data_IF_667699849843
#
_entry.id   IF_667699849843
#
_cell.length_a   1.000
_cell.length_b   1.000
_cell.length_c   1.000
_cell.angle_alpha   90.00
_cell.angle_beta   90.00
_cell.angle_gamma   90.00
#
_symmetry.space_group_name_H-M   'P 1'
#
loop_
_entity.id
_entity.type
_entity.pdbx_description
1 polymer ?
#
# COMPACT_ATOMS: atom_id res chain seq x y z
N UNK A 1 -25.15 6.63 -12.34
CA UNK A 1 -25.29 5.98 -13.53
C UNK A 1 -23.94 4.79 -13.54
N UNK A 2 -24.65 3.36 -13.47
CA UNK A 2 -23.36 2.39 -13.50
C UNK A 2 -23.12 2.23 -15.15
N UNK A 3 -21.77 2.75 -15.25
CA UNK A 3 -21.09 2.63 -16.08
C UNK A 3 -20.15 1.28 -16.39
N UNK A 4 -19.89 0.21 -17.17
CA UNK A 4 -19.40 -0.65 -17.30
C UNK A 4 -18.22 -0.64 -18.19
N UNK A 5 -17.21 -0.65 -18.05
CA UNK A 5 -15.87 -0.60 -18.81
C UNK A 5 -15.19 -1.47 -18.27
N UNK A 6 -14.51 -2.42 -19.81
CA UNK A 6 -13.11 -3.04 -19.22
C UNK A 6 -12.19 -2.50 -18.70
N UNK A 7 -11.30 -3.06 -17.88
CA UNK A 7 -10.33 -1.98 -17.30
C UNK A 7 -9.14 -2.83 -18.20
N UNK A 8 -7.95 -2.17 -18.29
CA UNK A 8 -6.73 -2.41 -18.96
C UNK A 8 -6.23 -4.10 -19.29
N UNK A 9 -6.57 -4.77 -17.98
CA UNK A 9 -6.31 -6.07 -17.96
C UNK A 9 -7.25 -6.95 -17.90
N UNK A 10 -8.82 -6.41 -18.70
CA UNK A 10 -9.76 -7.35 -18.73
C UNK A 10 -10.89 -7.96 -18.35
N UNK A 11 -10.74 -6.80 -17.24
CA UNK A 11 -12.02 -7.58 -16.17
C UNK A 11 -12.81 -6.71 -17.05
N UNK A 12 -14.51 -6.42 -16.41
CA UNK A 12 -15.40 -5.59 -16.56
C UNK A 12 -15.49 -5.33 -15.00
N UNK A 13 -15.23 -4.16 -14.61
CA UNK A 13 -15.73 -3.58 -13.02
C UNK A 13 -16.77 -2.39 -13.77
N UNK A 14 -18.02 -2.58 -12.80
CA UNK A 14 -18.77 -1.61 -12.75
C UNK A 14 -18.38 -0.56 -12.26
N UNK A 15 -18.78 0.64 -12.78
CA UNK A 15 -17.76 2.46 -11.99
C UNK A 15 -19.60 2.54 -11.00
N UNK A 16 -19.46 2.88 -10.33
CA UNK A 16 -20.84 3.44 -9.39
C UNK A 16 -20.06 5.11 -9.30
N UNK A 17 -20.82 6.37 -10.17
CA UNK A 17 -20.69 7.52 -9.55
C UNK A 17 -21.25 8.01 -7.98
N UNK A 18 -20.57 8.07 -6.55
CA UNK A 18 -21.27 8.46 -5.98
C UNK A 18 -21.26 10.31 -5.38
N UNK A 19 -21.81 10.56 -4.92
CA UNK A 19 -21.86 12.10 -4.72
C UNK A 19 -21.74 12.19 -3.09
N UNK A 20 -20.12 12.55 -2.11
CA UNK A 20 -19.95 12.63 -1.13
C UNK A 20 -20.36 13.88 -0.54
N UNK A 21 -21.48 13.92 0.74
CA UNK A 21 -21.35 15.28 1.05
C UNK A 21 -20.98 15.63 2.35
N UNK A 22 -20.14 14.77 2.82
CA UNK A 22 -18.93 14.99 4.54
C UNK A 22 -17.74 15.26 3.75
N UNK A 23 -16.72 15.26 5.23
CA UNK A 23 -15.57 15.77 4.59
C UNK A 23 -14.64 14.58 4.02
N UNK A 24 -14.42 15.32 2.26
CA UNK A 24 -13.36 14.36 1.84
C UNK A 24 -11.95 14.17 2.58
N UNK A 25 -11.23 15.19 3.51
CA UNK A 25 -10.42 14.73 4.19
C UNK A 25 -10.87 14.33 5.36
N UNK A 26 -9.70 13.14 5.96
CA UNK A 26 -10.09 12.23 6.83
C UNK A 26 -8.28 12.38 7.83
N UNK A 27 -8.70 12.00 8.85
CA UNK A 27 -7.55 12.12 9.73
C UNK A 27 -7.47 10.51 9.85
N UNK A 28 -5.86 9.58 9.61
CA UNK A 28 -5.97 8.30 9.52
C UNK A 28 -5.82 8.31 11.01
N UNK A 29 -6.11 6.95 11.63
CA UNK A 29 -6.11 6.47 12.73
C UNK A 29 -5.00 5.18 13.10
N UNK A 30 -3.86 5.14 12.25
CA UNK A 30 -3.24 3.33 12.06
C UNK A 30 -1.67 4.03 11.89
N UNK A 31 -1.01 3.11 11.95
CA UNK A 31 0.05 3.14 11.88
C UNK A 31 0.91 4.29 11.87
N UNK A 32 2.09 4.48 11.47
CA UNK A 32 2.66 5.39 11.22
C UNK A 32 2.05 6.57 10.18
N UNK A 33 0.37 6.81 9.89
CA UNK A 33 -0.42 7.47 9.21
C UNK A 33 -1.28 8.19 10.56
N UNK A 34 -1.06 7.86 11.96
CA UNK A 34 -1.46 8.68 12.67
C UNK A 34 -1.60 9.74 12.82
N UNK A 35 -2.85 10.35 12.44
CA UNK A 35 -3.09 12.06 12.68
C UNK A 35 -2.22 12.58 11.27
N UNK A 36 -1.82 12.05 10.23
CA UNK A 36 -1.88 12.37 8.98
C UNK A 36 -3.35 12.23 7.80
N UNK A 37 -3.35 13.10 7.32
CA UNK A 37 -4.72 14.04 6.38
C UNK A 37 -4.52 12.92 4.79
N UNK A 38 -5.81 12.14 5.07
CA UNK A 38 -5.82 11.03 4.04
C UNK A 38 -7.16 11.75 2.98
N UNK A 39 -6.86 11.05 1.58
CA UNK A 39 -7.68 11.08 0.81
C UNK A 39 -8.14 9.68 0.13
N UNK A 40 -9.41 9.14 0.10
CA UNK A 40 -9.25 7.94 -0.83
C UNK A 40 -10.54 8.51 -2.04
N UNK A 41 -10.14 8.67 -3.50
CA UNK A 41 -10.65 8.84 -4.90
C UNK A 41 -11.74 8.15 -5.22
N UNK A 42 -12.03 6.21 -4.74
CA UNK A 42 -12.87 5.50 -4.58
C UNK A 42 -13.37 4.80 -3.40
N UNK A 43 -13.92 4.15 -3.30
CA UNK A 43 -13.98 2.59 -2.29
C UNK A 43 -13.89 1.57 -3.49
N UNK A 44 -13.22 0.22 -2.87
CA UNK A 44 -12.99 -0.39 -4.12
C UNK A 44 -11.76 -0.03 -4.86
N UNK A 45 -11.07 -1.04 -5.21
CA UNK A 45 -10.34 -0.86 -6.16
C UNK A 45 -10.25 -2.24 -7.34
N UNK A 46 -9.84 -1.96 -8.21
CA UNK A 46 -10.09 -2.50 -9.98
C UNK A 46 -8.64 -3.72 -9.80
N UNK A 47 -7.83 -3.47 -8.92
CA UNK A 47 -6.75 -4.21 -9.09
C UNK A 47 -7.33 -5.64 -8.28
N UNK A 48 -8.10 -5.76 -7.86
CA UNK A 48 -8.26 -6.99 -7.13
C UNK A 48 -7.34 -8.01 -6.22
N UNK A 49 -6.70 -7.65 -5.90
CA UNK A 49 -5.45 -8.38 -5.36
C UNK A 49 -6.18 -9.38 -3.61
N UNK A 50 -5.80 -10.24 -4.31
CA UNK A 50 -6.24 -11.40 -3.40
C UNK A 50 -5.99 -11.33 -1.96
N UNK A 51 -4.46 -10.58 -1.66
CA UNK A 51 -4.54 -10.13 -0.11
C UNK A 51 -4.79 -8.72 0.60
N UNK A 52 -5.44 -8.27 -0.54
CA UNK A 52 -5.75 -6.95 -0.15
C UNK A 52 -6.76 -6.57 1.19
N UNK A 53 -6.51 -6.07 1.86
CA UNK A 53 -7.27 -5.61 3.59
C UNK A 53 -8.43 -4.69 3.36
N UNK A 54 -8.49 -3.99 2.27
CA UNK A 54 -9.52 -2.85 2.10
C UNK A 54 -10.81 -3.35 1.89
N UNK A 55 -10.94 -4.54 1.05
CA UNK A 55 -11.68 -5.42 0.39
C UNK A 55 -12.66 -6.08 1.64
N UNK A 56 -11.92 -6.23 2.81
CA UNK A 56 -12.34 -6.65 4.16
C UNK A 56 -13.19 -5.82 5.17
N UNK A 57 -13.28 -4.34 4.71
CA UNK A 57 -13.92 -3.49 5.38
C UNK A 57 -14.98 -3.51 5.35
N UNK A 58 -16.48 -2.82 6.02
CA UNK A 58 -17.96 -2.90 6.08
C UNK A 58 -18.22 -2.50 5.17
N UNK A 59 -17.62 -1.03 4.91
CA UNK A 59 -17.88 -0.42 3.52
C UNK A 59 -17.41 -0.93 2.29
N UNK A 60 -16.67 -1.97 2.19
CA UNK A 60 -16.12 -2.25 0.81
C UNK A 60 -17.59 -3.05 -0.24
N UNK A 61 -16.98 -2.29 -1.24
CA UNK A 61 -18.22 -2.40 -2.35
C UNK A 61 -18.14 -3.70 -2.77
N UNK A 62 -18.64 -4.96 -3.84
CA UNK A 62 -18.33 -5.99 -4.18
C UNK A 62 -17.75 -5.98 -4.82
N UNK A 63 -17.02 -7.28 -5.05
CA UNK A 63 -15.75 -7.77 -6.20
C UNK A 63 -16.08 -7.33 -7.62
N UNK A 64 -16.67 -7.09 -8.20
CA UNK A 64 -17.08 -6.50 -9.39
C UNK A 64 -17.44 -4.85 -9.72
N UNK A 65 -17.55 -4.18 -8.12
CA UNK A 65 -17.71 -2.54 -8.20
C UNK A 65 -16.98 -2.00 -7.80
N UNK A 66 -16.70 -0.52 -8.47
CA UNK A 66 -15.67 0.24 -7.79
C UNK A 66 -16.81 1.65 -7.33
N UNK A 67 -16.61 2.58 -6.47
CA UNK A 67 -17.75 3.74 -6.36
C UNK A 67 -16.76 4.92 -6.15
N UNK A 68 -16.70 5.72 -7.53
CA UNK A 68 -15.78 7.01 -7.48
C UNK A 68 -17.04 7.76 -6.88
N UNK A 69 -16.11 8.52 -5.96
CA UNK A 69 -15.94 9.94 -5.06
C UNK A 69 -15.77 11.10 -6.47
N UNK A 70 -17.28 10.97 -7.18
CA UNK A 70 -16.81 12.25 -8.51
C UNK A 70 -16.17 13.38 -7.86
N UNK A 71 -17.41 14.15 -6.91
CA UNK A 71 -17.12 15.30 -6.99
C UNK A 71 -16.13 15.91 -5.88
N UNK A 72 -15.12 14.74 -5.93
CA UNK A 72 -14.04 14.90 -5.11
C UNK A 72 -13.05 16.37 -4.77
N UNK A 73 -12.84 16.43 -6.39
CA UNK A 73 -11.33 16.97 -6.58
C UNK A 73 -12.23 18.97 -6.23
N UNK A 74 -13.19 19.20 -6.34
CA UNK A 74 -14.16 20.46 -5.82
C UNK A 74 -14.00 20.80 -4.68
N UNK A 75 -14.98 19.24 -4.01
CA UNK A 75 -14.83 19.30 -2.79
C UNK A 75 -13.81 19.83 -1.61
N UNK A 76 -12.40 18.96 -1.82
CA UNK A 76 -11.00 19.06 -1.98
C UNK A 76 -10.56 20.58 -1.64
N UNK A 77 -11.20 21.40 -3.37
CA UNK A 77 -10.09 22.45 -2.94
C UNK A 77 -11.47 23.31 -2.35
N UNK A 78 -12.62 23.57 -1.97
CA UNK A 78 -13.43 24.23 -1.33
C UNK A 78 -13.80 23.77 0.57
N UNK A 79 -12.92 22.41 0.47
CA UNK A 79 -12.17 22.35 1.79
C UNK A 79 -11.06 22.91 2.16
N UNK A 80 -10.40 23.25 1.72
CA UNK A 80 -9.04 23.75 1.97
C UNK A 80 -8.91 24.73 1.70
N UNK A 81 -9.39 26.21 0.98
CA UNK A 81 -10.00 27.30 1.10
C UNK A 81 -11.16 27.71 2.01
N UNK A 82 -11.64 27.24 2.54
CA UNK A 82 -12.40 27.15 3.94
C UNK A 82 -12.08 28.23 4.96
N UNK A 83 -12.34 29.33 4.95
CA UNK A 83 -11.86 30.56 6.31
C UNK A 83 -12.33 29.73 7.43
N UNK A 84 -12.99 28.62 7.68
CA UNK A 84 -13.33 27.96 8.98
C UNK A 84 -12.53 27.13 9.38
N UNK A 85 -11.40 27.06 8.42
CA UNK A 85 -10.48 25.71 8.42
C UNK A 85 -9.53 26.80 9.82
N UNK A 86 -9.34 25.84 10.80
CA UNK A 86 -8.31 26.50 11.69
C UNK A 86 -7.15 25.65 11.82
N UNK A 87 -6.75 24.37 10.87
CA UNK A 87 -5.53 23.54 10.30
C UNK A 87 -4.74 23.25 9.51
N UNK A 88 -4.01 23.98 9.07
CA UNK A 88 -2.98 23.87 8.27
C UNK A 88 -2.87 22.31 7.37
N UNK A 89 -2.46 22.42 6.29
CA UNK A 89 -2.19 21.02 5.99
C UNK A 89 -1.25 20.74 5.20
N UNK A 90 -0.63 21.07 5.06
CA UNK A 90 0.83 20.78 4.34
C UNK A 90 1.22 19.65 2.88
N UNK A 91 0.03 18.31 4.01
CA UNK A 91 0.49 16.95 3.16
C UNK A 91 -0.49 16.08 3.45
N UNK A 92 -0.88 15.13 2.64
CA UNK A 92 -1.53 14.50 2.64
C UNK A 92 -1.17 12.99 1.78
N UNK A 93 -1.96 12.09 2.19
CA UNK A 93 -1.63 10.54 2.02
C UNK A 93 -3.03 10.22 1.42
N UNK A 94 -2.90 9.94 -0.47
CA UNK A 94 -3.70 9.26 -1.33
C UNK A 94 -3.88 8.13 -0.96
N UNK A 95 -5.21 7.42 -1.21
CA UNK A 95 -5.60 6.32 -1.46
C UNK A 95 -5.39 5.11 -0.49
N UNK A 96 -5.17 5.52 0.84
CA UNK A 96 -4.90 4.42 1.85
C UNK A 96 -5.87 3.42 2.23
N UNK A 97 -6.72 3.25 1.27
CA UNK A 97 -7.98 1.99 1.01
C UNK A 97 -8.54 1.50 -0.79
N UNK A 98 -7.29 2.10 -1.22
CA UNK A 98 -7.81 2.20 -2.88
C UNK A 98 -6.26 2.61 -3.86
N UNK A 99 -6.57 2.44 -4.80
CA UNK A 99 -5.14 2.53 -5.70
C UNK A 99 -5.59 4.23 -6.58
N UNK A 100 -4.33 4.91 -6.30
CA UNK A 100 -4.87 6.14 -7.77
C UNK A 100 -5.01 5.93 -8.56
N UNK A 101 -4.02 4.88 -9.32
CA UNK A 101 -3.79 4.97 -10.95
C UNK A 101 -4.90 3.45 -11.82
N UNK A 102 -5.92 3.19 -10.71
CA UNK A 102 -6.51 2.60 -11.28
C UNK A 102 -6.94 3.04 -12.88
N UNK A 103 -7.43 1.79 -14.23
CA UNK A 103 -7.38 2.00 -15.26
C UNK A 103 -8.27 2.94 -15.56
N UNK A 104 -9.60 2.79 -15.04
CA UNK A 104 -10.76 3.64 -15.44
C UNK A 104 -10.79 5.74 -16.13
N UNK A 105 -10.90 5.53 -17.04
CA UNK A 105 -10.93 6.62 -17.32
C UNK A 105 -11.44 8.14 -16.00
N UNK A 106 -12.36 7.79 -16.25
CA UNK A 106 -13.11 8.55 -14.80
C UNK A 106 -12.50 8.64 -13.47
N UNK A 107 -12.03 7.38 -13.08
CA UNK A 107 -10.84 7.79 -11.58
C UNK A 107 -9.75 8.29 -12.04
N UNK A 108 -8.44 7.68 -13.06
CA UNK A 108 -7.80 8.87 -13.54
C UNK A 108 -7.95 10.11 -13.91
N UNK A 109 -9.10 10.74 -14.65
CA UNK A 109 -9.46 12.35 -14.62
C UNK A 109 -9.84 12.75 -12.89
N UNK A 110 -10.42 11.88 -12.09
CA UNK A 110 -10.52 12.35 -10.23
C UNK A 110 -9.27 12.54 -9.84
N UNK A 111 -9.35 11.55 -9.71
CA UNK A 111 -7.10 11.56 -9.05
C UNK A 111 -6.31 12.65 -9.80
N UNK A 112 -6.19 12.96 -11.27
CA UNK A 112 -5.80 13.82 -11.68
C UNK A 112 -5.62 15.11 -11.32
N UNK A 113 -6.82 16.12 -11.28
CA UNK A 113 -7.95 16.84 -10.81
C UNK A 113 -7.45 16.73 -9.40
N UNK A 114 -7.44 15.84 -8.30
CA UNK A 114 -7.67 16.23 -7.11
C UNK A 114 -6.32 16.82 -6.66
N UNK A 115 -4.70 15.91 -7.78
CA UNK A 115 -3.69 15.89 -7.45
C UNK A 115 -3.56 17.26 -7.81
N UNK A 116 -3.80 17.72 -8.91
CA UNK A 116 -3.46 19.23 -9.48
C UNK A 116 -3.94 20.01 -8.18
N UNK A 117 -5.39 20.04 -7.56
CA UNK A 117 -5.51 21.05 -6.81
C UNK A 117 -4.88 21.31 -5.63
N UNK A 118 -3.75 19.88 -5.18
CA UNK A 118 -2.84 20.01 -4.19
C UNK A 118 -1.46 20.65 -4.10
N UNK A 119 -1.01 20.88 -5.67
CA UNK A 119 0.01 21.23 -6.01
C UNK A 119 -0.05 22.50 -6.54
N UNK A 120 -1.07 22.85 -7.11
CA UNK A 120 -1.57 24.53 -6.80
C UNK A 120 -2.11 25.24 -6.04
N UNK A 121 -1.85 24.35 -4.73
CA UNK A 121 -1.67 25.39 -3.06
C UNK A 121 -0.04 24.89 -2.40
N UNK A 122 0.78 24.41 -3.04
CA UNK A 122 1.74 23.76 -2.28
C UNK A 122 1.75 23.20 -1.24
N UNK A 123 0.87 21.90 -1.58
CA UNK A 123 0.58 20.86 -0.46
C UNK A 123 0.99 19.76 -1.52
N UNK A 124 2.01 19.39 -0.56
CA UNK A 124 2.62 17.82 -0.46
C UNK A 124 1.44 17.05 -0.50
N UNK A 125 1.92 15.27 -1.60
CA UNK A 125 1.01 14.50 -1.04
C UNK A 125 2.26 13.08 -1.36
N UNK A 126 1.62 12.17 -0.85
CA UNK A 126 2.28 11.18 -0.94
C UNK A 126 0.86 9.57 -1.77
N UNK A 127 1.32 9.02 -2.52
CA UNK A 127 0.89 7.66 -2.70
C UNK A 127 1.48 6.11 -3.05
N UNK A 128 1.01 5.14 -2.63
CA UNK A 128 1.23 3.77 -3.05
C UNK A 128 0.45 3.04 -4.22
N UNK A 129 1.08 2.58 -5.54
CA UNK A 129 0.70 2.25 -6.41
C UNK A 129 0.87 0.60 -7.43
N UNK A 130 0.24 -0.04 -7.84
CA UNK A 130 0.07 -0.98 -8.23
C UNK A 130 0.13 -0.67 -10.06
N UNK A 131 -0.20 0.43 -10.25
CA UNK A 131 -0.83 1.12 -11.51
C UNK A 131 -0.09 1.36 -12.65
N UNK A 132 -0.38 1.88 -13.53
CA UNK A 132 0.39 2.57 -14.65
C UNK A 132 0.35 3.74 -14.45
N UNK A 133 1.58 4.42 -13.89
CA UNK A 133 1.41 5.93 -13.97
C UNK A 133 1.17 6.44 -15.66
N UNK A 134 -0.21 7.48 -16.18
CA UNK A 134 0.08 7.98 -17.36
C UNK A 134 0.82 9.12 -17.32
N UNK A 135 1.45 9.36 -18.69
CA UNK A 135 2.45 10.54 -18.79
C UNK A 135 1.96 11.72 -18.35
N UNK A 136 0.67 12.77 -18.68
CA UNK A 136 0.23 13.39 -18.34
C UNK A 136 0.35 13.72 -16.29
N UNK A 137 0.63 12.96 -15.55
CA UNK A 137 0.65 12.46 -14.20
C UNK A 137 2.48 12.53 -13.88
N UNK A 138 3.14 12.31 -14.59
CA UNK A 138 4.84 12.74 -14.42
C UNK A 138 5.06 13.63 -15.32
N UNK A 139 4.26 14.18 -15.85
CA UNK A 139 4.55 15.85 -16.27
C UNK A 139 3.96 16.69 -15.31
N UNK A 140 3.21 16.60 -14.69
CA UNK A 140 2.22 17.44 -13.70
C UNK A 140 3.14 16.99 -12.39
N UNK A 141 3.76 16.00 -11.56
CA UNK A 141 4.39 15.93 -10.67
C UNK A 141 5.79 16.80 -11.13
N UNK A 142 6.53 16.40 -12.16
CA UNK A 142 7.68 17.23 -12.76
C UNK A 142 8.02 18.41 -12.64
N UNK A 143 6.97 19.64 -12.48
CA UNK A 143 6.95 20.11 -12.12
C UNK A 143 6.74 21.02 -10.65
N UNK A 144 7.01 19.88 -9.84
CA UNK A 144 6.17 20.35 -7.93
C UNK A 144 7.51 18.98 -7.60
N UNK A 145 8.43 18.55 -7.64
CA UNK A 145 9.43 17.35 -7.40
C UNK A 145 9.53 17.07 -5.78
N UNK A 146 9.75 17.78 -5.52
CA UNK A 146 9.90 18.26 -3.92
C UNK A 146 8.12 18.17 -2.75
N UNK A 147 7.28 18.02 -3.83
CA UNK A 147 5.83 17.85 -3.38
C UNK A 147 4.87 16.41 -3.25
N UNK A 148 6.08 15.47 -4.25
CA UNK A 148 5.43 14.55 -4.67
C UNK A 148 6.48 13.03 -3.60
N UNK A 149 5.88 12.33 -3.23
CA UNK A 149 6.66 11.47 -2.67
C UNK A 149 6.14 10.19 -3.81
N UNK A 150 6.42 9.30 -4.14
CA UNK A 150 6.18 8.23 -4.94
C UNK A 150 6.49 6.37 -4.33
N UNK A 151 5.23 5.94 -4.09
CA UNK A 151 5.74 4.75 -3.96
C UNK A 151 5.46 3.59 -4.78
N UNK A 152 5.87 2.52 -5.42
CA UNK A 152 5.18 1.22 -5.97
C UNK A 152 5.69 -0.11 -5.29
N UNK A 153 4.40 -0.61 -5.27
CA UNK A 153 4.26 -1.68 -5.06
C UNK A 153 4.55 -2.84 -5.96
N UNK A 154 6.04 -3.64 -5.32
CA UNK A 154 6.32 -4.78 -6.68
C UNK A 154 7.25 -5.70 -5.43
N UNK A 155 6.55 -6.99 -5.20
CA UNK A 155 7.14 -7.61 -4.59
C UNK A 155 8.21 -8.66 -5.43
N UNK A 156 7.76 -9.08 -6.22
CA UNK A 156 8.39 -10.14 -6.76
C UNK A 156 8.61 -9.79 -8.57
N UNK A 157 9.52 -10.10 -9.48
CA UNK A 157 9.95 -10.32 -11.12
C UNK A 157 9.15 -10.90 -11.77
N UNK A 158 8.32 -12.16 -11.13
CA UNK A 158 7.45 -12.99 -11.55
C UNK A 158 6.00 -12.77 -11.86
N UNK A 159 6.27 -12.85 -13.15
CA UNK A 159 4.35 -12.60 -14.02
C UNK A 159 3.47 -13.86 -13.38
N UNK A 160 3.82 -14.89 -13.13
CA UNK A 160 3.22 -16.07 -12.16
C UNK A 160 2.75 -15.16 -10.69
N UNK A 161 3.67 -14.69 -10.17
CA UNK A 161 3.36 -13.82 -8.91
C UNK A 161 1.72 -13.00 -9.36
N UNK A 162 2.19 -11.96 -10.16
CA UNK A 162 1.37 -11.11 -10.67
C UNK A 162 0.07 -11.71 -10.93
N UNK A 163 -0.28 -12.51 -11.98
CA UNK A 163 -1.62 -13.56 -12.52
C UNK A 163 -1.78 -13.65 -11.09
N UNK A 164 -1.34 -14.34 -9.97
CA UNK A 164 -2.10 -15.24 -8.96
C UNK A 164 -2.51 -14.38 -7.87
N UNK A 165 -2.06 -13.92 -7.74
CA UNK A 165 -1.84 -12.55 -6.40
C UNK A 165 -2.26 -11.13 -6.65
N UNK A 166 -2.49 -10.71 -7.92
CA UNK A 166 -2.44 -9.12 -8.21
C UNK A 166 -2.82 -8.72 -9.64
N UNK A 167 -3.69 -9.73 -10.24
CA UNK A 167 -4.57 -10.15 -11.50
C UNK A 167 -4.81 -9.04 -12.10
N UNK A 168 -5.00 -7.67 -11.79
CA UNK A 168 -5.79 -6.80 -12.43
C UNK A 168 -4.44 -5.62 -12.62
N UNK A 169 -3.90 -5.78 -11.58
CA UNK A 169 -2.85 -4.63 -11.26
C UNK A 169 -1.83 -4.54 -12.84
N UNK A 170 -0.87 -3.51 -12.68
CA UNK A 170 0.23 -3.52 -13.46
C UNK A 170 1.04 -4.48 -13.48
N UNK A 171 1.92 -4.70 -14.78
CA UNK A 171 2.61 -5.59 -14.93
C UNK A 171 3.88 -4.91 -14.64
N UNK A 172 4.69 -6.30 -14.01
CA UNK A 172 5.75 -5.74 -13.66
C UNK A 172 6.90 -4.90 -14.40
N UNK A 173 6.90 -5.02 -15.55
CA UNK A 173 7.81 -4.07 -15.99
C UNK A 173 7.13 -2.75 -16.28
N UNK A 174 5.71 -2.53 -15.94
CA UNK A 174 5.38 -1.20 -16.20
C UNK A 174 5.18 -0.28 -14.92
N UNK A 175 5.74 -1.59 -14.15
CA UNK A 175 5.82 -0.84 -12.72
C UNK A 175 7.48 -0.24 -12.47
N UNK A 176 8.07 -1.46 -13.21
CA UNK A 176 9.59 -0.67 -13.35
C UNK A 176 9.62 0.28 -13.85
N UNK A 177 8.66 0.65 -15.27
CA UNK A 177 9.32 1.29 -16.15
C UNK A 177 8.61 2.88 -15.31
N UNK A 178 7.54 2.91 -14.46
CA UNK A 178 6.99 3.96 -13.74
C UNK A 178 8.14 4.22 -12.67
N UNK A 179 9.36 3.39 -12.41
CA UNK A 179 10.29 3.97 -11.44
C UNK A 179 10.91 4.79 -11.86
N UNK A 180 11.49 4.41 -13.45
CA UNK A 180 12.54 5.16 -14.56
C UNK A 180 11.94 6.05 -14.61
N UNK A 181 10.84 6.36 -14.61
CA UNK A 181 9.85 7.66 -15.21
C UNK A 181 9.77 8.59 -14.30
N UNK A 182 9.06 7.91 -13.11
CA UNK A 182 9.21 8.88 -11.98
C UNK A 182 10.53 10.08 -11.84
N UNK A 183 11.57 9.02 -11.62
CA UNK A 183 13.68 9.25 -11.06
C UNK A 183 13.65 9.90 -11.61
N UNK A 184 13.83 10.47 -13.71
CA UNK A 184 14.13 10.93 -14.50
C UNK A 184 13.45 12.04 -14.21
N UNK A 185 12.15 12.16 -13.63
CA UNK A 185 11.63 13.35 -12.98
C UNK A 185 11.40 14.41 -11.84
N UNK A 186 12.36 13.76 -11.34
CA UNK A 186 13.03 13.74 -10.27
C UNK A 186 12.31 13.79 -8.94
N UNK A 187 11.32 12.94 -9.23
CA UNK A 187 10.31 12.47 -8.15
C UNK A 187 11.10 11.84 -7.16
N UNK A 188 11.26 11.65 -5.68
CA UNK A 188 11.53 10.39 -4.82
C UNK A 188 10.30 9.05 -5.38
N UNK A 189 10.84 8.09 -4.91
CA UNK A 189 10.64 6.58 -5.39
C UNK A 189 11.35 5.82 -4.42
N UNK A 190 10.35 5.11 -3.37
CA UNK A 190 10.50 3.86 -2.82
C UNK A 190 9.82 2.78 -3.26
N UNK A 191 9.84 1.47 -2.95
CA UNK A 191 9.39 0.33 -3.44
C UNK A 191 9.08 -0.56 -2.15
N UNK A 192 7.86 -0.98 -2.57
CA UNK A 192 6.85 -1.90 -0.88
C UNK A 192 7.16 -3.11 -1.44
N UNK A 193 7.52 -3.78 -1.06
CA UNK A 193 7.88 -4.92 -0.90
C UNK A 193 6.50 -5.76 0.26
N UNK A 194 5.25 -5.44 -0.15
CA UNK A 194 4.39 -5.59 0.82
C UNK A 194 2.63 -5.90 0.42
N UNK A 195 2.84 -7.21 0.08
CA UNK A 195 3.26 -8.47 1.21
C UNK A 195 4.27 -9.55 0.95
N UNK A 196 5.42 -10.09 1.57
CA UNK A 196 5.99 -11.15 1.19
C UNK A 196 5.12 -12.28 1.55
N UNK A 197 5.01 -12.82 0.78
CA UNK A 197 4.24 -14.48 0.48
C UNK A 197 5.40 -15.50 0.88
N UNK A 198 5.21 -15.81 2.02
CA UNK A 198 6.84 -17.24 2.34
C UNK A 198 6.49 -18.10 1.11
N UNK A 199 7.49 -18.92 0.71
CA UNK A 199 8.06 -19.65 -0.22
C UNK A 199 7.06 -19.12 -1.94
N UNK A 200 6.97 -18.07 -1.39
CA UNK A 200 6.69 -16.81 -2.86
C UNK A 200 7.35 -16.22 -3.36
N UNK A 201 7.71 -15.40 -2.62
CA UNK A 201 8.66 -14.25 -2.65
C UNK A 201 9.56 -13.70 -1.89
N UNK A 202 9.91 -15.06 -1.11
CA UNK A 202 11.37 -14.87 0.63
C UNK A 202 12.53 -16.02 -0.33
N UNK A 203 12.34 -16.73 -1.17
CA UNK A 203 13.69 -17.30 -1.62
C UNK A 203 14.59 -16.40 -2.07
N UNK A 204 16.13 -16.93 -1.64
CA UNK A 204 17.09 -15.93 -2.58
C UNK A 204 17.06 -15.33 -3.46
N UNK A 205 16.68 -16.15 -4.43
CA UNK A 205 16.55 -15.77 -5.87
C UNK A 205 15.35 -14.90 -6.38
N UNK A 206 14.78 -14.90 -5.74
CA UNK A 206 13.66 -14.27 -5.99
C UNK A 206 14.19 -12.73 -5.68
N UNK A 207 14.77 -12.85 -4.06
CA UNK A 207 14.94 -11.43 -3.55
C UNK A 207 15.96 -10.99 -4.49
N UNK A 208 17.17 -11.61 -4.74
CA UNK A 208 18.48 -11.66 -5.92
C UNK A 208 17.50 -10.74 -6.93
N UNK A 209 16.83 -11.14 -7.71
CA UNK A 209 16.27 -10.92 -8.56
C UNK A 209 15.78 -9.31 -8.73
N UNK A 210 15.09 -9.40 -7.55
CA UNK A 210 14.40 -8.16 -7.54
C UNK A 210 15.18 -7.09 -7.30
N UNK A 211 16.10 -7.18 -5.99
CA UNK A 211 17.20 -6.39 -6.04
C UNK A 211 17.86 -5.67 -6.97
N UNK A 212 18.40 -6.51 -7.99
CA UNK A 212 18.64 -6.40 -8.99
C UNK A 212 18.64 -5.02 -10.05
N UNK A 213 17.04 -6.03 -10.20
CA UNK A 213 16.03 -4.73 -10.90
C UNK A 213 16.04 -3.23 -10.83
N UNK A 214 15.83 -3.50 -9.35
CA UNK A 214 15.41 -2.18 -8.69
C UNK A 214 16.62 -1.46 -8.67
N UNK A 215 17.82 -2.35 -8.16
CA UNK A 215 19.35 -1.38 -7.98
C UNK A 215 19.79 -0.71 -9.60
N UNK A 216 19.26 -1.78 -10.75
CA UNK A 216 19.56 -1.30 -11.81
C UNK A 216 18.61 0.37 -12.36
N UNK A 217 17.73 0.50 -11.44
CA UNK A 217 17.18 2.35 -11.77
C UNK A 217 17.14 2.76 -10.60
N UNK A 218 18.12 2.45 -9.75
CA UNK A 218 18.86 3.21 -8.37
C UNK A 218 17.90 3.71 -7.08
N UNK A 219 17.15 2.34 -7.16
CA UNK A 219 16.73 2.76 -6.29
C UNK A 219 17.63 2.33 -5.12
N UNK A 220 17.14 2.91 -3.63
CA UNK A 220 17.60 3.20 -2.77
C UNK A 220 17.09 2.11 -1.70
N UNK A 221 15.98 2.42 -1.59
CA UNK A 221 15.41 2.25 -0.52
C UNK A 221 14.06 1.18 -0.64
N UNK A 222 13.62 0.39 0.35
CA UNK A 222 12.69 -0.47 0.16
C UNK A 222 12.26 -0.74 1.71
N UNK A 223 10.77 -0.78 1.54
CA UNK A 223 9.80 -1.19 2.76
C UNK A 223 9.12 -2.30 2.83
N UNK A 224 9.65 -3.75 3.98
CA UNK A 224 9.41 -4.96 3.89
C UNK A 224 8.12 -5.15 4.90
N UNK A 225 7.30 -5.80 4.14
CA UNK A 225 6.35 -6.46 5.37
C UNK A 225 5.65 -7.98 4.95
N UNK A 226 6.12 -8.99 5.67
CA UNK A 226 5.17 -10.49 5.36
C UNK A 226 3.85 -9.80 5.54
N UNK A 227 3.20 -11.17 4.75
CA UNK A 227 1.50 -11.20 4.66
C UNK A 227 1.04 -11.59 6.23
N UNK A 228 -0.07 -10.18 6.16
CA UNK A 228 -0.96 -10.36 7.43
C UNK A 228 -1.58 -10.93 7.09
N UNK A 229 -2.06 -12.28 8.07
CA UNK A 229 -3.65 -12.85 7.65
C UNK A 229 -5.06 -12.23 8.76
N UNK A 230 -5.72 -11.54 7.78
CA UNK A 230 -7.02 -11.11 8.48
C UNK A 230 -8.00 -12.22 8.15
N UNK A 231 -9.38 -12.03 8.64
CA UNK A 231 -10.71 -12.29 8.46
C UNK A 231 -10.95 -13.05 7.08
N UNK A 232 -11.09 -11.56 6.71
CA UNK A 232 -11.52 -11.32 5.28
C UNK A 232 -10.00 -11.54 3.86
N UNK A 233 -8.49 -11.91 4.68
CA UNK A 233 -7.70 -11.71 3.80
C UNK A 233 -8.28 -13.77 3.71
N UNK A 234 -8.27 -14.34 4.71
CA UNK A 234 -8.12 -15.73 4.49
C UNK A 234 -9.74 -16.07 4.14
N UNK A 235 -10.74 -15.72 3.81
CA UNK A 235 -11.63 -16.08 2.90
C UNK A 235 -11.48 -15.90 1.19
N UNK A 236 -10.74 -14.85 1.36
CA UNK A 236 -10.07 -14.29 -0.32
C UNK A 236 -9.19 -15.56 -0.68
N UNK A 237 -8.51 -15.53 -0.02
CA UNK A 237 -7.04 -16.66 -0.34
C UNK A 237 -7.96 -17.62 -0.37
N UNK A 238 -8.96 -18.50 1.02
CA UNK A 238 -9.65 -19.69 0.28
C UNK A 238 -10.19 -19.88 -1.37
N UNK A 239 -10.93 -18.96 -1.48
CA UNK A 239 -11.61 -18.14 -2.73
C UNK A 239 -11.00 -18.40 -3.79
N UNK A 240 -9.87 -17.68 -3.96
CA UNK A 240 -9.32 -16.90 -5.04
C UNK A 240 -8.18 -17.67 -5.48
N UNK A 241 -7.44 -18.39 -4.26
CA UNK A 241 -6.48 -19.15 -4.86
C UNK A 241 -6.46 -20.92 -5.23
N UNK A 242 -5.37 -21.05 -6.23
CA UNK A 242 -5.70 -23.01 -6.39
C UNK A 242 -5.76 -23.45 -4.79
N UNK A 243 -6.00 -24.46 -4.63
CA UNK A 243 -6.22 -25.74 -3.64
C UNK A 243 -4.81 -25.97 -2.38
N UNK A 244 -4.00 -25.95 -3.71
CA UNK A 244 -2.30 -26.29 -2.73
C UNK A 244 -2.02 -25.18 -2.58
N UNK A 245 -1.74 -23.78 -3.05
CA UNK A 245 -1.02 -22.76 -2.75
C UNK A 245 -1.71 -22.19 -1.24
N UNK A 246 -3.01 -22.54 -1.60
CA UNK A 246 -3.68 -21.48 -0.23
C UNK A 246 -3.55 -22.91 0.86
N UNK A 247 -2.72 -24.22 0.81
CA UNK A 247 -2.95 -24.92 2.02
C UNK A 247 -1.22 -24.22 2.51
N UNK A 248 -0.36 -24.13 1.45
CA UNK A 248 0.60 -23.75 1.66
C UNK A 248 1.10 -22.61 2.19
N UNK A 249 0.04 -21.47 1.94
CA UNK A 249 0.45 -20.16 2.67
C UNK A 249 0.02 -20.58 4.09
N UNK A 250 -1.67 -21.36 4.29
CA UNK A 250 -2.18 -21.25 5.83
C UNK A 250 -1.19 -22.04 5.98
N UNK A 251 -0.32 -23.15 6.22
CA UNK A 251 0.31 -23.67 6.91
C UNK A 251 1.44 -22.93 8.25
N UNK A 252 1.48 -22.02 7.53
CA UNK A 252 2.67 -20.45 8.04
C UNK A 252 1.49 -20.08 9.29
N UNK A 253 0.22 -20.19 9.25
CA UNK A 253 -1.01 -19.40 10.13
C UNK A 253 -1.59 -20.85 11.15
N UNK A 254 -1.81 -21.64 10.76
CA UNK A 254 -2.41 -22.82 11.32
C UNK A 254 -2.38 -22.54 12.96
N UNK A 255 -0.93 -22.33 13.58
CA UNK A 255 -0.83 -22.55 15.46
C UNK A 255 -0.81 -21.14 15.56
N UNK A 256 -1.03 -19.95 14.91
CA UNK A 256 -0.52 -18.89 15.17
C UNK A 256 -2.09 -17.83 15.87
N UNK A 257 -1.70 -17.22 16.85
CA UNK A 257 -3.07 -16.52 17.28
C UNK A 257 -3.86 -15.71 16.71
N UNK A 258 -4.76 -15.46 17.04
CA UNK A 258 -5.49 -14.33 16.35
C UNK A 258 -5.13 -13.13 17.30
N UNK A 259 -4.19 -12.04 17.12
CA UNK A 259 -3.55 -10.72 18.03
C UNK A 259 -4.24 -9.63 17.38
N UNK A 260 -4.64 -8.60 17.64
CA UNK A 260 -4.48 -7.27 17.55
C UNK A 260 -3.43 -6.50 17.21
N UNK A 261 -3.22 -6.18 16.05
CA UNK A 261 -1.52 -5.53 15.58
C UNK A 261 -2.25 -4.27 15.10
N UNK A 262 -1.40 -3.21 15.37
CA UNK A 262 -1.91 -1.75 15.36
C UNK A 262 -2.49 -1.58 15.81
N UNK A 263 -4.17 -0.91 15.81
CA UNK A 263 -4.12 -0.11 16.11
C UNK A 263 -6.18 -0.64 16.39
N UNK A 264 -6.13 -1.56 15.68
CA UNK A 264 -7.58 -2.45 15.45
C UNK A 264 -7.65 -3.84 15.10
N UNK A 265 -6.72 -4.01 14.04
CA UNK A 265 -6.80 -5.14 13.25
C UNK A 265 -6.27 -6.80 13.89
N UNK A 266 -7.52 -7.14 13.90
CA UNK A 266 -7.06 -8.85 14.60
C UNK A 266 -6.68 -9.32 13.02
N UNK A 267 -5.14 -10.28 13.81
CA UNK A 267 -4.50 -10.84 12.25
C UNK A 267 -3.88 -11.68 12.76
N UNK A 268 -3.72 -12.88 11.85
CA UNK A 268 -2.22 -14.17 12.62
C UNK A 268 -1.51 -13.14 11.61
N UNK A 269 -0.20 -13.40 12.36
CA UNK A 269 1.17 -13.08 11.81
C UNK A 269 1.70 -14.35 11.47
N UNK A 270 2.64 -14.62 10.66
CA UNK A 270 3.75 -15.42 10.32
C UNK A 270 4.81 -15.86 11.31
N UNK A 271 5.17 -16.97 12.22
CA UNK A 271 5.85 -17.33 13.52
C UNK A 271 7.00 -16.33 13.37
N UNK A 272 7.02 -15.46 14.54
CA UNK A 272 8.27 -14.76 14.60
C UNK A 272 9.89 -15.36 14.24
N UNK A 273 10.32 -16.43 14.65
CA UNK A 273 10.84 -17.35 13.68
C UNK A 273 11.46 -17.16 12.33
N UNK A 274 10.38 -17.59 11.68
CA UNK A 274 10.27 -17.88 10.11
C UNK A 274 10.57 -16.12 9.52
N UNK A 275 10.08 -15.33 10.20
CA UNK A 275 9.81 -13.55 9.71
C UNK A 275 11.30 -13.29 10.33
N UNK A 276 11.56 -13.46 11.18
CA UNK A 276 13.19 -13.20 11.82
C UNK A 276 14.26 -13.45 10.33
N UNK A 277 14.58 -14.79 10.04
CA UNK A 277 15.34 -15.31 9.55
C UNK A 277 14.39 -15.07 7.78
N UNK A 278 13.74 -14.60 7.41
CA UNK A 278 12.77 -13.97 6.39
C UNK A 278 13.34 -12.11 6.14
N UNK A 279 13.21 -11.82 7.11
CA UNK A 279 14.01 -10.33 6.80
C UNK A 279 15.66 -10.35 6.90
N UNK A 280 15.88 -11.10 7.85
CA UNK A 280 17.91 -11.33 7.57
C UNK A 280 17.85 -11.65 6.39
N UNK A 281 17.14 -12.43 6.08
CA UNK A 281 17.14 -13.01 3.92
C UNK A 281 17.66 -11.64 3.30
N UNK A 282 16.18 -10.93 3.52
CA UNK A 282 16.70 -9.41 3.13
C UNK A 282 17.41 -8.54 2.81
N UNK A 283 17.62 -8.41 4.29
CA UNK A 283 19.04 -7.12 4.93
C UNK A 283 20.01 -7.88 4.47
N UNK A 284 20.59 -9.18 4.49
CA UNK A 284 21.74 -9.89 3.93
C UNK A 284 21.89 -9.42 2.36
N UNK A 285 20.83 -9.62 1.86
CA UNK A 285 20.94 -9.44 0.47
C UNK A 285 21.55 -8.40 -0.28
N UNK A 286 20.63 -6.78 0.47
CA UNK A 286 20.15 -6.19 0.34
C UNK A 286 22.02 -5.17 -0.11
N UNK A 287 22.86 -5.75 0.76
CA UNK A 287 24.22 -4.83 0.83
C UNK A 287 25.04 -5.16 -0.41
N UNK A 288 25.03 -5.73 -1.65
CA UNK A 288 25.61 -6.51 -3.15
C UNK A 288 24.37 -5.30 -3.88
N UNK A 289 23.37 -4.64 -3.10
CA UNK A 289 22.65 -4.08 -4.48
C UNK A 289 22.85 -2.51 -3.68
N UNK A 290 22.71 -2.09 -2.75
CA UNK A 290 23.16 -0.44 -2.05
C UNK A 290 21.64 -0.30 -1.84
N UNK A 291 20.87 -1.30 -1.67
CA UNK A 291 19.38 -1.24 -1.51
C UNK A 291 19.10 -0.85 0.43
N UNK A 292 18.97 -0.01 0.71
CA UNK A 292 18.52 -0.12 2.59
C UNK A 292 17.10 -0.45 2.52
N UNK A 293 16.99 -1.94 3.18
CA UNK A 293 15.38 -2.25 3.31
C UNK A 293 14.96 -2.05 4.63
N UNK A 294 13.70 -1.41 5.17
CA UNK A 294 13.07 -0.74 6.29
C UNK A 294 12.12 -1.88 6.48
N UNK A 295 12.09 -2.89 7.44
CA UNK A 295 11.15 -3.20 8.05
C UNK A 295 10.15 -2.31 8.80
N UNK A 296 8.92 -2.77 8.12
CA UNK A 296 7.31 -2.15 8.67
C UNK A 296 7.27 -1.97 10.24
N UNK A 297 7.18 -0.91 11.26
CA UNK A 297 7.04 -1.30 12.36
C UNK A 297 5.97 -0.84 12.60
N UNK A 298 4.65 -0.60 11.67
CA UNK A 298 3.27 -0.63 11.89
C UNK A 298 2.35 -1.73 11.87
N UNK A 299 3.36 -2.91 11.13
CA UNK A 299 3.08 -4.17 11.20
C UNK A 299 3.77 -5.41 12.01
N UNK A 300 5.14 -5.32 12.32
CA UNK A 300 5.95 -5.97 13.04
C UNK A 300 6.21 -5.33 15.00
N UNK A 301 5.13 -5.03 15.34
CA UNK A 301 5.37 -4.50 16.55
C UNK A 301 6.17 -5.27 17.61
N UNK A 302 6.86 -6.34 17.42
CA UNK A 302 7.12 -7.34 18.01
C UNK A 302 8.90 -7.59 17.30
N UNK A 303 8.96 -6.98 16.67
CA UNK A 303 10.32 -6.44 15.87
C UNK A 303 11.25 -5.64 16.27
N UNK A 304 12.55 -5.18 15.89
CA UNK A 304 13.21 -3.64 15.79
C UNK A 304 12.87 -3.76 14.59
N UNK A 305 11.84 -2.37 14.30
CA UNK A 305 11.45 -1.45 12.72
C UNK A 305 11.73 -0.44 13.08
N UNK A 306 10.98 0.01 11.66
CA UNK A 306 11.55 1.21 10.87
C UNK A 306 10.10 2.02 10.70
N UNK A 307 10.12 2.93 10.59
CA UNK A 307 9.15 3.88 10.21
C UNK A 307 8.96 4.78 8.75
N UNK A 308 8.17 4.04 7.73
CA UNK A 308 8.13 4.58 6.84
C UNK A 308 8.03 6.44 6.53
N UNK A 309 8.72 7.13 6.28
CA UNK A 309 8.68 8.27 5.49
C UNK A 309 7.83 8.90 4.63
N UNK A 310 6.00 8.40 5.31
CA UNK A 310 4.87 8.68 5.01
C UNK A 310 4.66 10.13 5.52
N UNK A 311 5.02 10.78 5.05
CA UNK A 311 4.70 12.48 4.90
C UNK A 311 5.82 13.12 5.50
N UNK A 312 7.24 13.53 5.31
CA UNK A 312 8.24 14.45 5.80
C UNK A 312 8.43 14.15 7.19
N UNK A 313 8.43 13.26 7.87
CA UNK A 313 8.63 12.84 9.33
C UNK A 313 9.80 11.32 9.15
N UNK A 314 11.39 12.13 9.27
CA UNK A 314 12.08 11.45 9.24
C UNK A 314 12.26 10.54 10.58
N UNK A 315 12.64 9.28 10.11
CA UNK A 315 13.08 8.28 10.70
C UNK A 315 13.33 8.55 12.58
N UNK A 316 12.13 8.22 13.29
CA UNK A 316 12.19 7.65 15.17
C UNK A 316 12.27 5.80 15.15
N UNK A 317 13.35 5.50 14.83
CA UNK A 317 13.39 4.06 15.21
C UNK A 317 12.93 3.57 16.65
N UNK A 318 11.92 2.95 16.71
CA UNK A 318 11.08 2.17 18.25
C UNK A 318 12.24 1.20 19.09
N UNK A 319 12.50 1.44 20.06
CA UNK A 319 13.32 -0.02 21.09
C UNK A 319 11.80 -0.56 20.95
N UNK A 320 11.85 -1.65 21.35
CA UNK A 320 10.84 -2.50 21.60
C UNK A 320 10.08 -2.23 22.97
N UNK A 321 8.87 -2.34 22.88
CA UNK A 321 7.88 -2.05 24.23
C UNK A 321 8.64 -3.05 25.26
N UNK A 322 9.67 -2.76 26.13
CA UNK A 322 10.19 -3.36 27.37
C UNK A 322 9.25 -3.82 27.66
N UNK A 323 9.05 -6.00 28.23
CA UNK A 323 8.31 -6.54 28.95
C UNK A 323 8.52 -5.58 30.19
N UNK A 324 7.44 -4.75 30.17
CA UNK A 324 7.13 -5.20 31.99
C UNK A 324 7.08 -6.47 32.29
N UNK A 325 7.74 -7.05 32.70
CA UNK A 325 7.52 -8.46 33.69
C UNK A 325 6.68 -7.98 34.83
N UNK A 326 5.35 -8.05 34.25
CA UNK A 326 4.46 -8.40 35.39
C UNK A 326 4.73 -9.82 35.27
N UNK A 327 5.58 -10.02 36.37
CA UNK A 327 5.29 -11.45 36.99
C UNK A 327 3.62 -11.85 37.01
N UNK A 328 3.22 -13.02 36.20
CA UNK A 328 2.09 -13.30 36.05
C UNK A 328 1.77 -14.09 37.26
N UNK A 329 0.93 -13.12 38.07
CA UNK A 329 0.16 -13.99 38.85
C UNK A 329 -0.70 -14.93 38.72
N UNK A 330 -0.24 -16.51 38.98
CA UNK A 330 -0.74 -17.19 38.80
C UNK A 330 -2.35 -17.53 39.52
N UNK A 331 -3.28 -17.66 38.61
CA UNK A 331 -5.03 -17.77 38.94
C UNK A 331 -5.24 -17.70 40.57
N UNK A 332 -6.18 -16.76 41.36
CA UNK A 332 -7.53 -16.93 40.90
C UNK A 332 -8.23 -15.73 40.60
N UNK A 333 -9.58 -15.99 40.05
CA UNK A 333 -10.34 -16.44 40.15
C UNK A 333 -11.71 -16.50 38.75
#
# INVERSE_FOLDING_TARGET
MSKSVKNRYGSAMRLIELERKSRVLTKAQFGCLRDAYTVNVTRGCEFMCVYCYARGYPEAPGPDEVQLYFSLPERLAAELDSPRRRSVIDWIVFNTASDSFQTHPDILETTYRAMRVLLEREIGFSFLTKGWIPNRFIELFSDHPDLVISRIGLVSMSDRYRDLFEPQAATVIERLQNIERLKAAGIGVEVRIDPIIPFWTDDEASIKELYGALAARGVSMVSLSYLHLRPAILGQLQKELPPKEYKVILSCFQSQPWTVIGTSARSKLIPLPLREKGYERFLNLSEGFGIKPLICSCKNPDLHAHWCSVGMRTETTRKPLGKKERQLTLFPC
#
